data_IF_640995969755
#
_entry.id   IF_640995969755
#
_cell.length_a   1.000
_cell.length_b   1.000
_cell.length_c   1.000
_cell.angle_alpha   90.00
_cell.angle_beta   90.00
_cell.angle_gamma   90.00
#
_symmetry.space_group_name_H-M   'P 1'
#
loop_
_entity.id
_entity.type
_entity.pdbx_description
1 polymer ?
#
# COMPACT_ATOMS: atom_id res chain seq x y z
N UNK A 1 3.06 6.53 19.92
CA UNK A 1 2.27 7.09 19.08
C UNK A 1 1.50 5.95 19.80
N UNK A 2 0.34 6.27 20.32
CA UNK A 2 -0.91 5.69 20.89
C UNK A 2 -1.77 5.07 20.25
N UNK A 3 -2.66 3.83 20.55
CA UNK A 3 -3.84 3.47 19.73
C UNK A 3 -4.62 4.80 19.42
N UNK A 4 -5.16 5.89 19.63
CA UNK A 4 -6.07 6.96 19.56
C UNK A 4 -5.18 7.47 18.44
N UNK A 5 -3.98 7.48 18.39
CA UNK A 5 -3.53 8.69 16.89
C UNK A 5 -3.69 7.22 15.75
N UNK A 6 -2.92 6.22 15.79
CA UNK A 6 -3.17 5.52 14.99
C UNK A 6 -4.74 5.23 14.55
N UNK A 7 -5.47 4.96 15.45
CA UNK A 7 -7.15 4.94 14.79
C UNK A 7 -7.26 6.38 14.09
N UNK A 8 -6.96 7.70 14.48
CA UNK A 8 -7.04 8.55 13.60
C UNK A 8 -6.50 8.64 12.42
N UNK A 9 -4.98 7.96 12.09
CA UNK A 9 -4.39 7.77 10.78
C UNK A 9 -5.03 6.89 9.93
N UNK A 10 -5.39 6.14 10.76
CA UNK A 10 -6.92 5.16 10.10
C UNK A 10 -7.74 5.54 9.23
N UNK A 11 -8.23 6.60 10.06
CA UNK A 11 -9.95 7.28 9.59
C UNK A 11 -9.48 8.21 8.65
N UNK A 12 -8.34 9.27 8.82
CA UNK A 12 -7.89 9.83 7.21
C UNK A 12 -7.69 8.62 5.88
N UNK A 13 -7.20 7.82 6.30
CA UNK A 13 -6.61 7.01 5.00
C UNK A 13 -7.74 6.16 4.72
N UNK A 14 -8.77 5.99 5.46
CA UNK A 14 -10.37 5.66 4.93
C UNK A 14 -10.60 5.78 3.71
N UNK A 15 -11.00 7.33 3.94
CA UNK A 15 -11.43 8.34 2.81
C UNK A 15 -10.90 8.20 1.54
N UNK A 16 -9.18 7.59 1.54
CA UNK A 16 -8.52 7.61 0.81
C UNK A 16 -8.62 6.21 0.03
N UNK A 17 -8.93 5.07 0.82
CA UNK A 17 -8.56 3.72 0.05
C UNK A 17 -9.99 3.03 0.23
N UNK A 18 -10.79 3.67 -0.45
CA UNK A 18 -12.48 3.45 -0.59
C UNK A 18 -12.37 1.70 -1.45
N UNK A 19 -13.31 0.88 -1.26
CA UNK A 19 -13.66 -0.10 -1.79
C UNK A 19 -13.99 0.26 -3.55
N UNK A 20 -14.38 1.87 -3.54
CA UNK A 20 -14.45 2.18 -5.04
C UNK A 20 -13.51 2.46 -5.99
N UNK A 21 -12.62 2.64 -5.20
CA UNK A 21 -11.35 3.67 -5.67
C UNK A 21 -10.16 2.33 -5.38
N UNK A 22 -10.65 0.94 -5.44
CA UNK A 22 -9.32 0.06 -5.74
C UNK A 22 -8.87 -0.19 -6.95
N UNK A 23 -7.60 -0.13 -7.29
CA UNK A 23 -6.98 -0.61 -8.15
C UNK A 23 -6.19 -1.22 -7.96
N UNK A 24 -6.06 -2.26 -8.94
CA UNK A 24 -5.19 -3.69 -9.06
C UNK A 24 -3.99 -2.96 -9.31
N UNK A 25 -3.31 -2.25 -10.16
CA UNK A 25 -1.95 -1.83 -10.30
C UNK A 25 -1.52 -0.51 -9.53
N UNK A 26 -2.51 0.20 -9.12
CA UNK A 26 -2.03 1.89 -8.80
C UNK A 26 -2.27 2.31 -7.10
N UNK A 27 -3.60 1.54 -7.06
CA UNK A 27 -4.05 1.44 -5.24
C UNK A 27 -4.98 0.89 -4.72
N UNK A 28 -4.16 -0.09 -4.31
CA UNK A 28 -4.30 -1.99 -4.09
C UNK A 28 -3.44 -1.42 -2.52
N UNK A 29 -3.66 -2.39 -1.81
CA UNK A 29 -3.46 -2.81 -0.41
C UNK A 29 -1.37 -2.39 -0.46
N UNK A 30 -0.89 -2.38 -1.26
CA UNK A 30 0.35 -2.41 -1.26
C UNK A 30 0.89 -1.11 -1.32
N UNK A 31 0.09 0.19 -2.21
CA UNK A 31 -0.15 1.18 -1.55
C UNK A 31 -0.91 1.99 -0.07
N UNK A 32 -1.44 1.29 0.23
CA UNK A 32 -2.02 1.53 1.88
C UNK A 32 -0.61 1.83 2.77
N UNK A 33 -0.57 0.07 2.61
CA UNK A 33 0.61 -0.51 3.35
C UNK A 33 1.55 0.78 3.89
N UNK A 34 2.00 0.86 2.24
CA UNK A 34 3.70 2.31 1.87
C UNK A 34 2.82 3.32 2.86
N UNK A 35 1.89 3.89 2.54
CA UNK A 35 1.60 5.17 3.00
C UNK A 35 1.26 5.18 4.23
N UNK A 36 0.93 3.73 5.17
CA UNK A 36 0.70 3.89 6.32
C UNK A 36 2.07 3.87 6.93
N UNK A 37 3.07 3.10 6.41
CA UNK A 37 4.35 2.88 7.72
C UNK A 37 5.45 4.24 7.19
N UNK A 38 4.55 5.42 5.70
CA UNK A 38 5.25 6.39 5.88
C UNK A 38 4.68 7.52 7.00
N UNK A 39 3.33 7.50 7.19
CA UNK A 39 2.74 8.05 8.22
C UNK A 39 3.13 7.50 9.76
N UNK A 40 3.56 6.36 10.04
CA UNK A 40 3.01 5.82 11.24
C UNK A 40 4.89 5.88 11.77
N UNK A 41 5.61 5.95 10.89
CA UNK A 41 7.12 6.26 11.03
C UNK A 41 8.38 7.07 10.47
N UNK A 42 7.74 7.99 9.84
CA UNK A 42 8.29 8.78 9.31
C UNK A 42 8.71 8.78 7.88
N UNK A 43 9.21 7.43 7.78
CA UNK A 43 10.62 6.93 6.78
C UNK A 43 9.66 6.67 5.60
N UNK A 44 10.57 7.24 4.78
CA UNK A 44 9.88 7.74 3.05
C UNK A 44 10.46 6.19 2.35
N UNK A 45 10.80 5.39 2.95
CA UNK A 45 11.07 3.57 2.07
C UNK A 45 10.95 2.92 2.80
N UNK A 46 9.20 1.95 2.41
CA UNK A 46 9.13 0.97 3.03
C UNK A 46 10.47 -0.24 2.53
N UNK A 47 10.59 -0.92 2.96
CA UNK A 47 11.76 -1.68 2.94
C UNK A 47 11.95 -2.61 1.55
N UNK A 48 13.03 -2.64 0.94
CA UNK A 48 13.18 -3.36 -0.41
C UNK A 48 12.02 -4.42 -0.67
N UNK A 49 12.74 -5.09 0.18
CA UNK A 49 12.26 -6.20 0.36
C UNK A 49 10.78 -6.44 0.47
N UNK A 50 9.79 -5.55 0.81
CA UNK A 50 8.44 -5.61 0.87
C UNK A 50 7.62 -5.34 -0.48
N UNK A 51 8.42 -4.57 -1.23
CA UNK A 51 8.21 -4.04 -2.63
C UNK A 51 9.06 -5.22 -3.50
N UNK A 52 10.03 -6.14 -3.46
CA UNK A 52 10.40 -7.01 -4.27
C UNK A 52 9.53 -7.79 -4.51
N UNK A 53 8.62 -8.73 -3.70
CA UNK A 53 7.74 -9.89 -4.39
C UNK A 53 6.58 -8.91 -5.19
N UNK A 54 5.88 -7.61 -4.78
CA UNK A 54 5.47 -6.75 -5.72
C UNK A 54 5.78 -6.73 -6.92
N UNK A 55 6.92 -6.24 -7.22
CA UNK A 55 7.80 -5.54 -8.45
C UNK A 55 7.88 -7.45 -9.02
N UNK A 56 8.01 -8.51 -8.89
CA UNK A 56 7.98 -9.35 -8.95
C UNK A 56 6.99 -10.09 -9.84
N UNK A 57 5.67 -9.93 -8.38
CA UNK A 57 4.13 -10.23 -9.38
C UNK A 57 3.78 -9.38 -10.55
N UNK A 58 4.59 -7.98 -10.55
CA UNK A 58 4.27 -7.03 -12.11
C UNK A 58 4.78 -7.63 -12.99
N UNK A 59 6.01 -7.75 -13.27
CA UNK A 59 6.95 -8.39 -13.81
C UNK A 59 6.59 -9.31 -14.32
N UNK A 60 6.25 -10.74 -13.55
CA UNK A 60 5.13 -11.82 -14.26
C UNK A 60 4.16 -11.66 -14.49
N UNK A 61 3.00 -10.88 -14.68
CA UNK A 61 2.11 -9.90 -14.78
C UNK A 61 2.14 -9.64 -16.71
N UNK A 62 3.20 -9.03 -16.36
CA UNK A 62 3.31 -8.79 -18.14
C UNK A 62 3.92 -9.53 -18.93
N UNK A 63 4.51 -10.54 -18.32
CA UNK A 63 4.55 -12.18 -19.34
C UNK A 63 3.81 -12.68 -19.58
N UNK A 64 2.42 -12.74 -18.78
CA UNK A 64 1.41 -13.87 -19.12
C UNK A 64 0.40 -12.47 -19.12
N UNK A 65 -0.02 -12.22 -20.61
CA UNK A 65 -1.90 -10.90 -20.15
C UNK A 65 -3.06 -11.89 -20.20
N UNK A 66 -2.88 -12.99 -19.74
CA UNK A 66 -4.24 -13.74 -20.20
C UNK A 66 -4.62 -15.04 -19.02
N UNK A 67 -4.32 -14.15 -17.53
CA UNK A 67 -5.13 -14.61 -16.76
C UNK A 67 -6.13 -13.75 -16.02
#
# INVERSE_FOLDING_TARGET
MNVSDLSGILEEMRQKYRAETYHILNLNCNHFTSDLCVRLVGSQRVPNYVNKLAKFGAFITLFSPNM
#
